data_IF_248958237910
#
_entry.id   IF_248958237910
#
_cell.length_a   1.000
_cell.length_b   1.000
_cell.length_c   1.000
_cell.angle_alpha   90.00
_cell.angle_beta   90.00
_cell.angle_gamma   90.00
#
_symmetry.space_group_name_H-M   'P 1'
#
loop_
_entity.id
_entity.type
_entity.pdbx_description
1 polymer ?
#
# COMPACT_ATOMS: atom_id res chain seq x y z
N UNK A 1 0.44 17.45 -12.96
CA UNK A 1 1.71 17.13 -11.65
C UNK A 1 1.44 18.14 -10.88
N UNK A 2 0.88 19.01 -10.92
CA UNK A 2 0.43 20.44 -9.54
C UNK A 2 -0.85 20.08 -8.63
N UNK A 3 -1.84 19.23 -9.00
CA UNK A 3 -2.34 18.56 -8.04
C UNK A 3 -2.13 17.08 -6.96
N UNK A 4 -1.22 16.14 -7.86
CA UNK A 4 -0.39 15.17 -6.97
C UNK A 4 0.22 15.75 -5.89
N UNK A 5 0.86 17.41 -5.72
CA UNK A 5 1.78 17.23 -4.58
C UNK A 5 0.75 18.16 -3.28
N UNK A 6 -0.42 18.52 -3.76
CA UNK A 6 -1.20 19.03 -2.68
C UNK A 6 -1.93 18.06 -1.17
N UNK A 7 -1.62 17.22 -1.81
CA UNK A 7 -2.69 15.84 -1.42
C UNK A 7 -1.15 15.11 0.21
N UNK A 8 -0.33 15.14 -1.08
CA UNK A 8 0.97 14.92 -0.45
C UNK A 8 1.37 15.61 1.21
N UNK A 9 0.80 16.63 1.26
CA UNK A 9 1.62 17.30 2.10
C UNK A 9 0.36 17.27 3.78
N UNK A 10 0.11 16.32 3.47
CA UNK A 10 -1.06 15.70 4.63
C UNK A 10 -0.42 14.30 5.00
N UNK A 11 -1.21 13.81 6.59
CA UNK A 11 -0.51 12.79 7.13
C UNK A 11 -1.26 11.48 6.35
N UNK A 12 -0.34 10.25 6.69
CA UNK A 12 -1.20 9.26 6.41
C UNK A 12 0.59 8.13 6.98
N UNK A 13 -0.22 7.03 6.11
CA UNK A 13 0.83 5.84 5.35
C UNK A 13 1.12 5.73 3.82
N UNK A 14 2.16 5.10 4.33
CA UNK A 14 2.79 4.80 2.64
C UNK A 14 3.84 3.47 2.41
N UNK A 15 3.73 3.45 0.97
CA UNK A 15 4.73 1.83 1.23
C UNK A 15 5.93 2.53 -0.10
N UNK A 16 7.09 1.88 0.25
CA UNK A 16 7.85 1.81 -0.79
C UNK A 16 8.12 0.20 -1.45
N UNK A 17 7.96 0.29 -2.42
CA UNK A 17 8.04 -1.09 -3.18
C UNK A 17 9.22 -1.14 -4.07
N UNK A 18 9.96 -2.58 -3.95
CA UNK A 18 10.89 -2.68 -5.00
C UNK A 18 10.26 -3.59 -5.92
N UNK A 19 10.20 -3.45 -6.85
CA UNK A 19 10.10 -3.48 -8.30
C UNK A 19 10.49 -4.78 -8.69
N UNK A 20 11.61 -5.35 -8.13
CA UNK A 20 12.44 -6.57 -8.87
C UNK A 20 11.96 -7.50 -8.07
N UNK A 21 11.82 -7.73 -6.50
CA UNK A 21 11.51 -8.90 -5.71
C UNK A 21 9.47 -8.77 -4.90
N UNK A 22 9.05 -7.15 -5.30
CA UNK A 22 8.09 -6.97 -4.36
C UNK A 22 8.53 -6.97 -3.23
N UNK A 23 9.50 -6.86 -2.66
CA UNK A 23 9.74 -6.76 -0.86
C UNK A 23 9.38 -5.10 -1.03
N UNK A 24 8.26 -4.96 0.53
CA UNK A 24 7.91 -3.81 0.98
C UNK A 24 8.52 -2.72 1.79
N UNK A 25 8.65 -1.54 2.09
CA UNK A 25 8.77 -1.02 3.82
C UNK A 25 7.76 0.05 2.91
N UNK A 26 7.29 -0.12 4.55
CA UNK A 26 6.10 0.79 5.39
C UNK A 26 6.19 1.36 6.21
N UNK A 27 6.18 3.05 5.90
CA UNK A 27 6.06 4.17 7.06
C UNK A 27 4.95 4.98 7.13
N UNK A 28 5.05 6.26 8.07
CA UNK A 28 4.06 6.73 8.41
C UNK A 28 4.43 8.01 8.79
N UNK A 29 3.61 9.44 8.32
CA UNK A 29 4.03 10.59 8.20
C UNK A 29 3.47 11.49 8.53
N UNK A 30 3.53 12.50 9.28
CA UNK A 30 2.60 14.01 9.31
C UNK A 30 2.57 14.81 7.78
N UNK A 31 3.52 14.52 7.51
CA UNK A 31 3.83 15.10 6.04
C UNK A 31 4.45 13.98 5.09
N UNK A 32 3.78 13.66 4.10
CA UNK A 32 3.88 12.34 3.15
C UNK A 32 4.93 12.73 2.21
N UNK A 33 4.98 14.43 1.62
CA UNK A 33 5.98 14.47 0.82
C UNK A 33 7.25 14.62 1.16
N UNK A 34 7.18 15.49 2.15
CA UNK A 34 8.84 16.10 2.94
C UNK A 34 9.03 14.54 3.25
N UNK A 35 8.61 13.35 3.84
CA UNK A 35 8.71 12.01 4.29
C UNK A 35 9.48 11.38 2.89
N UNK A 36 8.59 11.50 1.68
CA UNK A 36 9.57 10.71 1.17
C UNK A 36 10.37 11.11 0.14
N UNK A 37 10.41 12.49 0.16
CA UNK A 37 11.47 13.40 -0.24
C UNK A 37 12.99 13.26 0.43
N UNK A 38 13.08 12.91 1.95
CA UNK A 38 13.71 12.42 3.08
C UNK A 38 14.12 11.21 2.05
N UNK A 39 13.15 9.70 2.28
CA UNK A 39 13.59 9.03 2.28
C UNK A 39 14.78 8.71 1.16
N UNK A 40 14.69 9.47 -0.34
CA UNK A 40 15.06 8.70 -1.44
C UNK A 40 16.21 9.76 -1.37
N UNK A 41 16.30 10.87 -1.10
CA UNK A 41 17.34 11.42 -0.62
C UNK A 41 18.80 10.48 -0.01
N UNK A 42 18.40 10.25 1.69
CA UNK A 42 19.13 9.62 2.17
C UNK A 42 19.33 7.96 1.85
N UNK A 43 18.51 7.99 0.58
CA UNK A 43 18.58 6.06 0.15
C UNK A 43 19.84 6.59 -1.19
N UNK A 44 19.50 8.01 -1.62
CA UNK A 44 20.68 8.17 -2.93
C UNK A 44 22.20 8.57 -1.98
N UNK A 45 22.14 9.05 -1.27
CA UNK A 45 23.67 9.16 -0.07
C UNK A 45 24.17 8.27 0.71
N UNK A 46 23.55 7.06 0.42
CA UNK A 46 23.97 5.27 1.10
C UNK A 46 23.73 5.96 3.26
N UNK A 47 22.48 7.23 3.22
CA UNK A 47 22.61 7.17 4.86
C UNK A 47 21.69 6.62 5.00
N UNK A 48 20.80 6.19 4.49
CA UNK A 48 19.26 5.70 5.04
C UNK A 48 19.29 4.89 6.43
N UNK A 49 18.69 5.46 7.30
CA UNK A 49 18.69 4.72 8.73
C UNK A 49 17.86 3.12 8.59
N UNK A 50 17.28 2.76 7.85
CA UNK A 50 17.12 1.26 7.75
C UNK A 50 17.88 0.61 6.50
N UNK A 51 19.11 -0.02 7.47
CA UNK A 51 20.24 -0.78 6.80
C UNK A 51 19.55 -2.13 5.52
N UNK A 52 18.42 -2.30 5.74
CA UNK A 52 17.43 -3.27 5.12
C UNK A 52 16.98 -2.62 3.24
N UNK A 53 16.52 -1.31 3.77
CA UNK A 53 15.93 -1.02 2.71
C UNK A 53 17.10 -0.05 1.84
N UNK A 54 18.35 0.04 2.45
CA UNK A 54 19.51 1.07 2.10
C UNK A 54 20.50 -0.39 1.19
N UNK A 55 20.37 -1.13 2.07
CA UNK A 55 21.09 -2.47 1.47
C UNK A 55 20.23 -2.97 -0.10
N UNK A 56 19.08 -3.19 -0.16
CA UNK A 56 18.45 -3.26 -1.26
C UNK A 56 18.21 -2.36 -2.42
N UNK A 57 18.20 -1.01 -1.83
CA UNK A 57 18.66 0.17 -2.99
C UNK A 57 20.09 -0.35 -3.73
N UNK A 58 20.88 0.19 -2.64
CA UNK A 58 22.59 0.00 -3.20
C UNK A 58 22.45 -1.66 -4.59
N UNK A 59 21.41 -2.48 -4.01
CA UNK A 59 21.59 -3.35 -4.61
C UNK A 59 20.93 -3.54 -5.96
N UNK A 60 19.84 -3.05 -6.35
CA UNK A 60 18.53 -3.43 -7.22
C UNK A 60 18.74 -1.57 -8.35
N UNK A 61 19.14 -0.47 -7.05
CA UNK A 61 19.07 0.55 -8.48
C UNK A 61 18.12 1.42 -7.94
N UNK A 62 17.83 3.03 -8.34
CA UNK A 62 16.69 3.68 -7.67
C UNK A 62 15.75 3.22 -8.58
N UNK A 63 15.52 2.57 -9.91
CA UNK A 63 14.83 2.90 -10.68
C UNK A 63 14.01 1.59 -10.70
N UNK A 64 14.27 0.68 -9.62
CA UNK A 64 13.68 -0.16 -8.90
C UNK A 64 12.50 0.01 -8.21
N UNK A 65 12.90 0.88 -7.42
CA UNK A 65 11.66 1.73 -6.39
C UNK A 65 11.03 2.36 -6.64
N UNK A 66 9.60 2.32 -6.17
CA UNK A 66 8.14 2.64 -6.48
C UNK A 66 7.63 3.30 -5.12
N UNK A 67 6.83 3.95 -4.97
CA UNK A 67 5.88 4.43 -3.86
C UNK A 67 4.55 4.91 -4.07
N UNK A 68 3.83 4.66 -3.15
CA UNK A 68 2.66 4.34 -2.88
C UNK A 68 2.03 4.56 -1.75
N UNK A 69 0.71 5.65 -1.73
CA UNK A 69 0.42 6.57 -0.34
C UNK A 69 -0.67 5.15 -0.57
N UNK A 70 -0.72 3.90 0.95
CA UNK A 70 -1.87 3.43 1.50
C UNK A 70 -3.00 3.85 1.70
N UNK A 71 -2.90 4.94 2.99
CA UNK A 71 -4.08 5.80 3.51
C UNK A 71 -3.61 7.16 3.52
N UNK A 72 -4.75 8.01 3.99
CA UNK A 72 -4.69 9.32 4.69
C UNK A 72 -5.42 9.15 5.91
N UNK A 73 -4.63 9.65 6.84
CA UNK A 73 -5.47 9.65 8.20
C UNK A 73 -4.75 10.31 9.04
N UNK A 74 -5.27 11.02 10.43
CA UNK A 74 -5.08 11.86 11.03
C UNK A 74 -3.67 11.56 11.77
N UNK A 75 -2.92 12.64 12.18
CA UNK A 75 -1.98 12.07 13.04
C UNK A 75 -1.52 11.53 14.01
N UNK A 76 -2.83 11.47 15.31
CA UNK A 76 -2.63 10.68 16.62
C UNK A 76 -2.82 9.15 16.17
N UNK A 77 -3.54 8.69 14.77
CA UNK A 77 -3.70 7.36 14.65
C UNK A 77 -2.76 6.78 13.81
N UNK A 78 -1.38 7.63 13.75
CA UNK A 78 -0.09 7.17 12.44
C UNK A 78 0.54 6.08 12.68
N UNK A 79 0.63 6.08 14.02
CA UNK A 79 0.99 4.67 15.05
C UNK A 79 0.78 3.35 14.73
N UNK A 80 -0.58 3.36 14.95
CA UNK A 80 -1.55 2.32 15.29
C UNK A 80 -1.93 2.25 13.46
N UNK A 81 -2.06 2.47 12.56
CA UNK A 81 -2.36 2.40 11.06
C UNK A 81 -0.74 2.16 10.26
N UNK A 82 0.51 2.56 10.84
CA UNK A 82 1.51 1.91 9.94
C UNK A 82 1.58 0.60 10.49
N UNK A 83 1.24 0.16 11.96
CA UNK A 83 1.57 -1.28 12.49
C UNK A 83 0.03 -1.95 11.58
N UNK A 84 -0.54 -1.95 11.53
CA UNK A 84 -1.34 -2.33 10.61
C UNK A 84 -1.36 -2.42 9.55
N UNK A 85 -0.63 -1.38 8.85
CA UNK A 85 -0.28 -1.97 7.17
C UNK A 85 0.88 -2.66 7.25
N UNK A 86 1.71 -2.85 8.13
CA UNK A 86 2.97 -3.51 8.19
C UNK A 86 2.57 -4.93 8.43
N UNK A 87 1.93 -5.29 9.26
CA UNK A 87 0.86 -6.51 9.65
C UNK A 87 0.22 -7.02 8.25
N UNK A 88 -0.37 -6.18 7.64
CA UNK A 88 -1.08 -6.71 6.47
C UNK A 88 -0.15 -7.21 5.17
N UNK A 89 1.02 -6.45 4.90
CA UNK A 89 1.09 -6.42 3.78
C UNK A 89 3.09 -7.49 4.29
N UNK A 90 2.78 -7.76 5.35
CA UNK A 90 4.19 -8.74 6.09
C UNK A 90 5.28 -7.82 5.29
N UNK A 91 5.67 -6.35 5.57
CA UNK A 91 6.63 -5.67 5.41
C UNK A 91 8.01 -6.40 5.63
N UNK A 92 9.04 -6.70 4.45
CA UNK A 92 10.03 -7.27 4.70
C UNK A 92 11.51 -6.48 4.59
N UNK A 93 11.27 -4.79 4.27
CA UNK A 93 12.17 -3.79 5.17
C UNK A 93 11.77 -3.36 5.95
N UNK A 94 10.62 -3.78 7.04
CA UNK A 94 10.75 -2.95 8.00
C UNK A 94 11.50 -3.77 9.30
N UNK A 95 12.64 -3.34 9.57
CA UNK A 95 13.34 -4.04 10.55
C UNK A 95 12.50 -4.36 11.97
N UNK A 96 11.79 -3.56 12.14
CA UNK A 96 11.20 -3.52 13.60
C UNK A 96 9.52 -4.22 13.29
N UNK A 97 9.36 -5.10 13.59
CA UNK A 97 7.70 -5.14 13.12
C UNK A 97 7.01 -4.81 14.12
N UNK A 98 7.60 -4.20 14.83
CA UNK A 98 6.64 -3.02 16.31
C UNK A 98 7.21 -1.97 15.71
N UNK A 99 5.95 -1.08 15.39
CA UNK A 99 6.29 0.22 15.29
C UNK A 99 6.40 1.01 17.11
N UNK A 100 7.54 1.06 17.57
CA UNK A 100 7.91 1.66 19.17
C UNK A 100 8.23 2.83 18.87
N UNK A 101 7.05 4.06 18.44
CA UNK A 101 7.38 5.96 18.94
C UNK A 101 7.02 5.84 19.97
N UNK A 102 8.13 6.10 20.88
CA UNK A 102 7.93 6.17 22.64
C UNK A 102 6.46 5.90 23.44
N UNK A 103 7.50 4.39 23.89
CA UNK A 103 5.94 3.88 24.28
C UNK A 103 5.96 4.50 25.63
N UNK A 104 4.92 5.09 25.62
CA UNK A 104 4.15 5.46 26.72
C UNK A 104 3.73 4.45 27.51
N UNK A 105 3.67 4.53 28.83
CA UNK A 105 3.25 3.30 29.76
C UNK A 105 1.90 2.63 29.18
N UNK A 106 2.30 1.39 29.61
CA UNK A 106 0.56 0.54 29.18
C UNK A 106 -0.50 1.12 30.08
N UNK A 107 -0.36 2.28 31.35
CA UNK A 107 -1.51 3.08 31.87
C UNK A 107 -1.70 3.82 31.46
N UNK A 108 -0.63 5.26 30.89
CA UNK A 108 -0.82 5.76 29.78
C UNK A 108 -1.69 5.44 28.57
N UNK A 109 -0.94 4.59 27.70
CA UNK A 109 -2.04 4.04 26.71
C UNK A 109 -3.92 4.09 27.17
N UNK A 110 -3.67 3.17 28.43
CA UNK A 110 -4.74 2.88 28.29
C UNK A 110 -5.94 3.95 28.79
N UNK A 111 -5.40 4.93 29.65
CA UNK A 111 -6.02 6.48 30.01
C UNK A 111 -6.39 7.10 28.35
N UNK A 112 -5.06 7.23 27.82
CA UNK A 112 -5.71 7.70 26.56
C UNK A 112 -6.63 7.18 25.55
N UNK A 113 -6.66 5.95 25.49
CA UNK A 113 -7.87 5.07 24.54
C UNK A 113 -8.97 5.31 25.45
N UNK A 114 -8.88 5.48 26.90
CA UNK A 114 -10.33 5.36 27.52
C UNK A 114 -10.56 6.89 27.19
N UNK A 115 -10.17 7.97 27.70
CA UNK A 115 -10.09 8.99 27.06
C UNK A 115 -10.82 9.86 25.58
N UNK A 116 -10.05 8.94 24.64
CA UNK A 116 -10.59 9.20 23.12
C UNK A 116 -11.77 8.39 22.91
N UNK A 117 -12.21 6.86 23.73
CA UNK A 117 -13.67 6.56 23.48
C UNK A 117 -14.46 7.23 24.22
N UNK A 118 -14.46 7.72 25.22
CA UNK A 118 -14.98 8.99 26.13
C UNK A 118 -15.60 9.93 25.07
N UNK A 119 -14.74 10.92 24.28
CA UNK A 119 -14.56 11.85 23.60
C UNK A 119 -15.48 11.68 22.34
N UNK A 120 -15.57 9.98 21.84
CA UNK A 120 -15.91 10.02 20.75
C UNK A 120 -17.38 9.76 20.98
N UNK A 121 -17.56 9.04 22.37
CA UNK A 121 -19.06 8.84 22.93
C UNK A 121 -20.09 10.12 23.00
N UNK A 122 -18.92 10.83 23.57
CA UNK A 122 -19.70 12.57 23.58
C UNK A 122 -19.99 13.13 22.49
N UNK A 123 -19.50 12.72 21.49
CA UNK A 123 -19.74 13.14 19.86
C UNK A 123 -18.56 14.84 19.75
N UNK A 124 -17.88 14.58 21.03
CA UNK A 124 -16.66 15.33 20.74
C UNK A 124 -15.56 14.88 20.06
N UNK A 125 -15.24 14.08 19.23
CA UNK A 125 -14.42 13.27 18.42
C UNK A 125 -14.95 12.78 16.98
N UNK A 126 -14.73 12.83 16.22
CA UNK A 126 -15.40 12.66 14.77
C UNK A 126 -13.81 11.83 14.65
N UNK A 127 -14.03 10.50 14.08
CA UNK A 127 -13.02 9.48 13.72
C UNK A 127 -13.06 9.49 12.44
N UNK A 128 -12.72 11.06 12.00
CA UNK A 128 -11.80 11.58 10.48
C UNK A 128 -10.89 10.60 10.09
N UNK A 129 -11.69 9.38 9.84
CA UNK A 129 -10.79 8.38 9.15
C UNK A 129 -11.19 8.27 8.12
N UNK A 130 -10.57 8.72 6.24
CA UNK A 130 -11.05 9.20 5.50
C UNK A 130 -10.01 7.96 4.47
N UNK A 131 -10.64 6.48 4.46
CA UNK A 131 -9.81 5.86 3.46
C UNK A 131 -9.68 6.27 2.35
N UNK A 132 -8.66 5.58 1.21
CA UNK A 132 -8.82 6.57 0.10
C UNK A 132 -9.48 5.50 -1.03
N UNK A 133 -10.43 6.01 -1.60
CA UNK A 133 -11.76 5.26 -2.61
C UNK A 133 -10.57 5.06 -3.35
N UNK A 134 -11.25 3.42 -4.06
CA UNK A 134 -10.88 2.75 -4.94
C UNK A 134 -11.79 2.45 -5.88
N UNK A 135 -11.67 2.51 -7.17
CA UNK A 135 -12.02 2.30 -8.40
C UNK A 135 -11.72 1.28 -8.89
N UNK A 136 -12.50 0.35 -9.01
CA UNK A 136 -12.21 -0.98 -9.50
C UNK A 136 -13.28 -1.10 -11.04
N UNK A 137 -12.48 -1.67 -11.91
CA UNK A 137 -13.15 -1.94 -13.31
C UNK A 137 -12.98 -3.17 -13.72
N UNK A 138 -13.30 -4.34 -14.63
CA UNK A 138 -13.27 -5.01 -15.62
C UNK A 138 -12.15 -4.85 -16.71
N UNK A 139 -11.80 -5.74 -17.65
CA UNK A 139 -10.63 -5.54 -18.09
C UNK A 139 -11.11 -5.08 -19.53
N UNK A 140 -12.10 -5.05 -19.62
CA UNK A 140 -13.07 -4.19 -20.76
C UNK A 140 -12.92 -2.34 -20.45
N UNK A 141 -12.29 -1.82 -19.55
CA UNK A 141 -12.58 -0.77 -18.86
C UNK A 141 -13.59 -0.22 -18.32
N UNK A 142 -14.59 -0.77 -17.85
CA UNK A 142 -15.59 -0.72 -17.66
C UNK A 142 -15.86 -0.69 -16.39
N UNK A 143 -16.27 0.54 -15.13
CA UNK A 143 -16.74 0.75 -14.06
C UNK A 143 -17.61 -0.16 -13.45
N UNK A 144 -17.09 -1.14 -12.26
CA UNK A 144 -17.78 -1.86 -11.83
C UNK A 144 -18.05 -1.61 -10.68
N UNK A 145 -17.84 -0.64 -9.87
CA UNK A 145 -18.30 -0.26 -8.61
C UNK A 145 -16.82 0.49 -8.31
N UNK A 146 -17.42 1.34 -6.94
CA UNK A 146 -16.26 2.00 -6.37
C UNK A 146 -16.38 2.48 -4.68
N UNK A 147 -15.17 1.74 -4.55
CA UNK A 147 -14.97 1.61 -2.94
C UNK A 147 -14.65 2.77 -2.07
N UNK A 148 -15.40 3.37 -1.08
CA UNK A 148 -15.37 3.74 -0.05
C UNK A 148 -14.33 3.37 0.87
N UNK A 149 -14.63 2.63 1.39
CA UNK A 149 -14.13 2.06 2.10
C UNK A 149 -12.66 1.71 1.73
N UNK A 150 -11.71 1.99 0.55
CA UNK A 150 -10.51 1.57 0.77
C UNK A 150 -9.53 0.19 0.19
N UNK A 151 -8.57 0.26 0.62
CA UNK A 151 -7.44 -1.02 0.19
C UNK A 151 -8.47 -1.78 1.07
N UNK A 152 -8.59 -2.24 2.26
CA UNK A 152 -8.65 -3.26 2.94
C UNK A 152 -10.18 -4.32 2.46
N UNK A 153 -11.37 -3.14 2.39
CA UNK A 153 -12.38 -3.45 2.05
C UNK A 153 -12.41 -4.12 0.68
N UNK A 154 -11.72 -3.37 -0.08
CA UNK A 154 -11.59 -3.92 -1.32
C UNK A 154 -11.11 -5.17 -1.79
N UNK A 155 -10.25 -5.26 -1.23
CA UNK A 155 -9.00 -6.56 -0.83
C UNK A 155 -10.10 -8.02 -0.60
N UNK A 156 -10.76 -7.44 0.64
CA UNK A 156 -11.57 -8.95 0.98
C UNK A 156 -13.03 -8.72 -0.12
N UNK A 157 -13.47 -8.06 -0.16
CA UNK A 157 -14.46 -7.64 -1.17
C UNK A 157 -14.59 -9.01 -2.42
N UNK A 158 -12.84 -8.49 -3.21
CA UNK A 158 -12.76 -9.31 -4.54
C UNK A 158 -12.00 -10.40 -3.82
N UNK A 159 -11.46 -11.03 -2.87
CA UNK A 159 -10.33 -12.00 -2.47
C UNK A 159 -8.93 -12.36 -3.05
N UNK A 160 -8.66 -10.67 -2.95
CA UNK A 160 -7.14 -10.20 -3.70
C UNK A 160 -6.51 -9.71 -2.60
N UNK A 161 -5.46 -10.23 -2.75
CA UNK A 161 -4.33 -9.79 -1.39
C UNK A 161 -4.30 -8.40 -2.07
N UNK A 162 -3.72 -7.30 -0.48
CA UNK A 162 -3.89 -5.75 -0.78
C UNK A 162 -2.74 -5.60 -1.47
N UNK A 163 -1.63 -6.28 -1.57
CA UNK A 163 -0.23 -6.22 -2.16
C UNK A 163 -0.69 -6.04 -3.96
N UNK A 164 -1.21 -6.68 -4.07
CA UNK A 164 -1.82 -7.13 -5.61
C UNK A 164 -2.51 -6.21 -6.17
N UNK A 165 -3.30 -5.31 -5.66
CA UNK A 165 -4.20 -4.04 -5.67
C UNK A 165 -3.16 -3.03 -5.74
N UNK A 166 -2.21 -3.07 -4.54
CA UNK A 166 -1.10 -1.88 -4.45
C UNK A 166 -0.64 -1.66 -5.80
N UNK A 167 -0.03 -3.09 -6.22
CA UNK A 167 0.77 -3.11 -7.26
C UNK A 167 0.69 -2.52 -9.08
N UNK A 168 -1.25 -2.68 -9.22
CA UNK A 168 -2.13 -2.30 -9.74
C UNK A 168 -1.97 -0.60 -10.08
N UNK A 169 -2.57 -0.70 -8.64
CA UNK A 169 -2.74 1.07 -8.61
C UNK A 169 -1.43 1.97 -8.70
N UNK A 170 -0.09 1.77 -8.69
CA UNK A 170 1.04 2.08 -8.25
C UNK A 170 1.35 1.84 -10.18
N UNK A 171 1.11 1.01 -10.72
CA UNK A 171 1.35 1.03 -12.39
C UNK A 171 2.55 -0.24 -12.72
N UNK A 172 2.75 -1.38 -11.55
CA UNK A 172 3.42 -2.22 -12.02
C UNK A 172 2.85 -3.55 -12.87
N UNK A 173 1.60 -3.40 -12.40
CA UNK A 173 0.68 -4.06 -13.40
C UNK A 173 -0.31 -4.03 -13.49
N UNK A 174 -1.13 -4.77 -14.89
CA UNK A 174 -1.96 -3.73 -15.26
C UNK A 174 -3.76 -4.78 -14.53
N UNK A 175 -3.22 -5.67 -14.40
CA UNK A 175 -4.83 -6.57 -13.78
C UNK A 175 -4.39 -7.64 -12.60
N UNK A 176 -5.11 -7.58 -11.84
CA UNK A 176 -5.44 -8.97 -11.25
C UNK A 176 -6.68 -9.82 -11.00
N UNK A 177 -6.85 -11.06 -11.46
CA UNK A 177 -8.09 -11.71 -11.26
C UNK A 177 -9.38 -11.18 -12.36
N UNK A 178 -8.46 -10.96 -13.43
CA UNK A 178 -9.71 -9.99 -14.31
C UNK A 178 -10.09 -8.20 -13.74
N UNK A 179 -9.73 -8.11 -12.71
CA UNK A 179 -9.53 -6.49 -11.99
C UNK A 179 -8.67 -5.33 -11.88
N UNK A 180 -9.01 -4.45 -12.49
CA UNK A 180 -8.16 -3.30 -12.79
C UNK A 180 -8.66 -2.30 -11.67
N UNK A 181 -7.73 -1.64 -11.14
CA UNK A 181 -8.24 -0.09 -9.94
C UNK A 181 -7.17 0.72 -10.12
N UNK A 182 -7.92 1.92 -9.75
CA UNK A 182 -7.56 3.55 -9.94
C UNK A 182 -8.18 4.47 -8.80
N UNK A 183 -7.22 4.96 -8.73
CA UNK A 183 -7.89 6.13 -6.92
C UNK A 183 -8.93 7.14 -7.63
N UNK A 184 -8.58 7.19 -8.81
CA UNK A 184 -9.62 8.39 -9.78
C UNK A 184 -10.91 7.73 -10.33
N UNK A 185 -12.07 8.11 -10.80
CA UNK A 185 -12.33 7.99 -11.66
C UNK A 185 -12.30 8.38 -13.22
N UNK A 186 -12.12 7.43 -13.93
CA UNK A 186 -11.46 7.76 -15.23
C UNK A 186 -11.88 6.30 -16.33
N UNK A 187 -11.61 6.86 -17.36
CA UNK A 187 -12.28 6.28 -18.36
C UNK A 187 -10.91 5.35 -18.93
N UNK A 188 -10.90 3.93 -18.71
CA UNK A 188 -9.79 2.94 -18.89
C UNK A 188 -10.26 2.32 -20.18
N UNK A 189 -9.11 2.27 -21.29
CA UNK A 189 -8.93 1.56 -22.56
C UNK A 189 -8.79 0.15 -22.50
N UNK A 190 -9.65 -1.19 -23.00
CA UNK A 190 -9.65 -2.12 -22.72
C UNK A 190 -8.61 -2.75 -22.78
N UNK A 191 -7.98 -3.86 -21.84
CA UNK A 191 -7.01 -4.34 -21.39
C UNK A 191 -7.14 -5.96 -22.58
N UNK A 192 -6.29 -6.21 -23.93
CA UNK A 192 -5.94 -7.15 -24.48
C UNK A 192 -4.71 -7.55 -23.44
N UNK A 193 -5.03 -8.97 -23.25
CA UNK A 193 -4.61 -9.62 -22.00
C UNK A 193 -3.92 -10.53 -23.08
N UNK A 194 -2.79 -11.08 -23.35
CA UNK A 194 -1.74 -11.99 -24.17
C UNK A 194 -1.92 -13.28 -22.97
N UNK A 195 -3.02 -13.82 -23.65
CA UNK A 195 -2.75 -15.25 -22.49
C UNK A 195 -1.33 -16.06 -23.18
N UNK A 196 -0.14 -16.10 -22.31
CA UNK A 196 0.84 -17.02 -22.54
C UNK A 196 0.37 -18.44 -22.62
N UNK A 197 -0.08 -19.02 -23.88
CA UNK A 197 -0.10 -19.83 -23.73
C UNK A 197 0.95 -21.26 -23.57
N UNK A 198 1.64 -20.86 -22.65
CA UNK A 198 2.53 -21.98 -22.24
C UNK A 198 1.71 -23.42 -22.25
N UNK A 199 2.40 -24.05 -23.25
CA UNK A 199 1.68 -25.40 -23.19
C UNK A 199 2.58 -26.52 -22.21
N UNK A 200 1.81 -26.82 -21.47
CA UNK A 200 1.46 -27.46 -20.09
C UNK A 200 2.04 -28.52 -21.02
N UNK A 201 3.86 -29.03 -20.17
CA UNK A 201 4.18 -29.99 -20.78
C UNK A 201 3.91 -31.43 -20.25
N UNK A 202 2.18 -31.81 -20.12
CA UNK A 202 1.38 -32.67 -19.54
C UNK A 202 1.12 -33.55 -20.84
N UNK A 203 0.92 -32.89 -22.17
CA UNK A 203 0.37 -33.83 -23.25
C UNK A 203 0.92 -34.52 -24.07
N UNK A 204 2.50 -35.08 -23.41
CA UNK A 204 3.36 -36.50 -23.94
C UNK A 204 3.13 -37.56 -23.54
N UNK A 205 2.46 -37.86 -22.43
CA UNK A 205 1.96 -39.18 -21.95
C UNK A 205 1.00 -39.80 -22.31
N UNK A 206 0.39 -39.39 -23.05
CA UNK A 206 -0.84 -40.07 -23.68
C UNK A 206 -0.92 -40.59 -25.08
N UNK A 207 0.17 -40.54 -25.76
CA UNK A 207 -0.03 -41.36 -27.01
C UNK A 207 1.60 -42.72 -27.26
N UNK A 208 1.44 -43.35 -25.65
CA UNK A 208 2.36 -44.28 -25.83
C UNK A 208 2.12 -45.64 -25.33
N UNK A 209 0.86 -45.60 -25.13
CA UNK A 209 0.03 -46.78 -24.81
C UNK A 209 -1.36 -47.56 -25.82
N UNK A 210 -1.19 -47.69 -26.97
CA UNK A 210 -2.25 -48.65 -28.00
C UNK A 210 -0.97 -49.08 -28.94
#
# INVERSE_FOLDING_TARGET
>A
MKQITQDLKTSGVYCIENLSNSKTYIGSSKNLYQRLLKHFALLRHNKHENSHLQAAWNKYGESNFTWTILEYCPEDVLTSREQYCIDLFHSEYNITKKVERNVLSKESRIKQGNTRRRLHEEGKLEWNFKPVPIYVYNLDGILLFENQAGLKDTASRLNISPSSICRILNGTHQQCKGYRFSYKMESLEPLIVKRNTTKTKYEHYKTAVS
#
